data_IF_375640938701
#
_entry.id   IF_375640938701
#
_cell.length_a   1.000
_cell.length_b   1.000
_cell.length_c   1.000
_cell.angle_alpha   90.00
_cell.angle_beta   90.00
_cell.angle_gamma   90.00
#
_symmetry.space_group_name_H-M   'P 1'
#
loop_
_entity.id
_entity.type
_entity.pdbx_description
1 polymer ?
#
# COMPACT_ATOMS: atom_id res chain seq x y z
N UNK A 1 32.95 14.41 1.30
CA UNK A 1 31.50 14.43 0.85
C UNK A 1 30.59 13.23 0.35
N UNK A 2 31.25 12.92 -0.76
CA UNK A 2 30.73 11.74 -1.47
C UNK A 2 30.97 10.38 -0.42
N UNK A 3 31.85 10.17 0.51
CA UNK A 3 31.81 8.54 0.96
C UNK A 3 31.18 8.85 2.36
N UNK A 4 30.63 10.41 2.81
CA UNK A 4 29.87 10.51 3.72
C UNK A 4 28.05 10.62 3.35
N UNK A 5 28.03 11.06 2.22
CA UNK A 5 26.47 11.14 1.40
C UNK A 5 26.09 9.39 0.93
N UNK A 6 27.23 8.42 0.70
CA UNK A 6 26.95 7.28 0.10
C UNK A 6 26.97 6.57 1.59
N UNK A 7 27.57 6.59 2.92
CA UNK A 7 27.09 6.30 3.63
C UNK A 7 25.69 6.39 4.57
N UNK A 8 25.06 7.67 4.76
CA UNK A 8 24.20 8.38 4.91
C UNK A 8 22.79 7.60 4.18
N UNK A 9 23.00 7.18 2.48
CA UNK A 9 22.37 6.65 1.79
C UNK A 9 21.54 5.06 2.21
N UNK A 10 22.96 4.75 2.42
CA UNK A 10 23.13 2.90 3.43
C UNK A 10 22.50 2.68 4.40
N UNK A 11 22.75 3.57 5.12
CA UNK A 11 21.56 4.04 6.61
C UNK A 11 20.27 4.25 6.13
N UNK A 12 19.55 5.33 5.08
CA UNK A 12 17.99 5.18 4.81
C UNK A 12 17.86 3.95 4.15
N UNK A 13 18.59 3.14 3.35
CA UNK A 13 18.45 1.94 3.08
C UNK A 13 18.09 0.70 4.18
N UNK A 14 18.88 0.59 4.81
CA UNK A 14 18.98 -0.06 6.58
C UNK A 14 17.97 0.51 7.16
N UNK A 15 17.21 1.91 7.42
CA UNK A 15 15.79 2.28 8.15
C UNK A 15 14.57 1.92 7.10
N UNK A 16 14.83 1.62 5.99
CA UNK A 16 13.73 1.47 5.19
C UNK A 16 13.25 -0.34 5.33
N UNK A 17 14.73 -0.92 5.01
CA UNK A 17 14.63 -2.39 5.58
C UNK A 17 13.68 -2.84 6.80
N UNK A 18 13.70 -1.73 7.85
CA UNK A 18 13.58 -1.93 9.45
C UNK A 18 12.39 -1.66 9.25
N UNK A 19 11.68 -1.09 8.02
CA UNK A 19 10.24 -0.24 8.46
C UNK A 19 10.38 1.29 9.20
N UNK A 20 11.19 1.58 9.27
CA UNK A 20 11.32 3.19 10.13
C UNK A 20 11.51 4.31 9.51
N UNK A 21 10.12 4.66 8.88
CA UNK A 21 9.92 5.55 8.22
C UNK A 21 10.71 6.69 8.55
N UNK A 22 10.81 7.37 9.47
CA UNK A 22 10.69 8.71 10.02
C UNK A 22 12.58 8.53 10.20
N UNK A 23 13.00 7.12 10.65
CA UNK A 23 15.01 7.62 10.09
C UNK A 23 15.25 7.69 8.47
N UNK A 24 14.67 6.95 8.10
CA UNK A 24 14.70 6.58 6.28
C UNK A 24 15.01 7.87 5.85
N UNK A 25 13.86 8.79 6.04
CA UNK A 25 13.92 10.12 5.59
C UNK A 25 14.91 10.99 5.92
N UNK A 26 15.34 11.19 7.19
CA UNK A 26 16.25 11.70 7.93
C UNK A 26 17.41 11.11 6.88
N UNK A 27 17.89 10.10 6.53
CA UNK A 27 19.50 9.95 6.50
C UNK A 27 19.01 9.85 4.58
N UNK A 28 18.42 9.61 3.97
CA UNK A 28 18.03 10.13 2.78
C UNK A 28 18.41 11.67 2.63
N UNK A 29 17.02 12.34 3.03
CA UNK A 29 17.42 13.74 2.94
C UNK A 29 18.64 14.38 3.19
N UNK A 30 19.65 13.90 3.88
CA UNK A 30 20.70 14.24 4.49
C UNK A 30 21.44 13.88 3.29
N UNK A 31 21.48 12.64 2.70
CA UNK A 31 22.33 12.20 1.38
C UNK A 31 21.95 12.92 0.20
N UNK A 32 20.99 13.31 0.27
CA UNK A 32 20.24 13.95 -1.25
C UNK A 32 21.06 15.28 -1.23
N UNK A 33 20.90 15.90 0.11
CA UNK A 33 21.19 17.43 0.21
C UNK A 33 23.02 17.46 -0.05
N UNK A 34 24.17 16.46 -0.10
CA UNK A 34 25.37 16.28 0.35
C UNK A 34 25.93 15.80 -1.50
N UNK A 35 24.91 15.19 -2.06
CA UNK A 35 24.87 14.52 -3.52
C UNK A 35 24.71 15.71 -4.47
N UNK A 36 23.98 16.50 -3.73
CA UNK A 36 23.37 18.26 -4.74
C UNK A 36 24.72 18.85 -4.82
N UNK A 37 25.26 19.07 -3.43
CA UNK A 37 26.70 19.73 -3.07
C UNK A 37 27.62 19.45 -4.14
N UNK A 38 28.06 17.97 -3.48
CA UNK A 38 29.27 17.45 -4.75
C UNK A 38 29.21 17.05 -6.37
N UNK A 39 27.63 17.73 -6.72
CA UNK A 39 26.99 17.61 -8.20
C UNK A 39 26.79 16.50 -9.06
N UNK A 40 26.73 15.24 -7.85
CA UNK A 40 26.79 13.70 -7.84
C UNK A 40 24.95 13.52 -8.62
N UNK A 41 24.81 13.53 -10.21
CA UNK A 41 23.75 13.31 -10.06
C UNK A 41 23.37 11.86 -9.92
N UNK A 42 23.57 10.81 -10.41
CA UNK A 42 23.19 9.34 -9.72
C UNK A 42 22.99 9.50 -7.98
N UNK A 43 23.97 9.62 -7.24
CA UNK A 43 23.84 9.63 -5.79
C UNK A 43 22.62 10.58 -5.62
N UNK A 44 22.17 11.57 -6.55
CA UNK A 44 21.11 12.24 -6.01
C UNK A 44 19.66 11.69 -6.94
N UNK A 45 20.25 10.92 -7.39
CA UNK A 45 19.09 9.89 -7.94
C UNK A 45 18.13 8.76 -6.48
N UNK A 46 19.43 8.06 -6.80
CA UNK A 46 19.33 7.39 -5.92
C UNK A 46 18.73 7.75 -4.47
N UNK A 47 19.23 8.61 -3.70
CA UNK A 47 18.62 9.37 -2.68
C UNK A 47 17.65 9.70 -2.69
N UNK A 48 16.97 10.15 -3.87
CA UNK A 48 15.35 10.60 -4.23
C UNK A 48 14.40 9.27 -4.20
N UNK A 49 14.88 8.44 -4.72
CA UNK A 49 14.45 6.79 -4.59
C UNK A 49 14.25 6.64 -3.41
N UNK A 50 15.09 6.72 -2.22
CA UNK A 50 14.91 5.84 -0.76
C UNK A 50 14.13 7.25 -0.01
N UNK A 51 14.03 8.58 -0.55
CA UNK A 51 12.86 9.19 -0.02
C UNK A 51 11.73 8.16 -0.34
N UNK A 52 11.36 8.73 -1.85
CA UNK A 52 10.18 7.73 -2.61
C UNK A 52 9.49 6.36 -1.25
N UNK A 53 10.73 5.26 -1.40
CA UNK A 53 11.02 4.25 -0.23
C UNK A 53 10.31 4.60 0.68
N UNK A 54 10.82 5.44 1.70
CA UNK A 54 10.68 5.72 2.97
C UNK A 54 9.27 6.39 3.39
N UNK A 55 8.93 7.09 2.15
CA UNK A 55 7.50 7.84 2.21
C UNK A 55 5.83 7.01 2.05
N UNK A 56 6.19 5.57 1.08
CA UNK A 56 5.41 4.39 1.09
C UNK A 56 5.13 3.74 2.46
N UNK A 57 6.64 3.70 3.74
CA UNK A 57 6.20 2.99 4.37
C UNK A 57 5.40 3.57 5.53
N UNK A 58 4.70 4.95 5.35
CA UNK A 58 3.72 5.60 6.23
C UNK A 58 2.46 4.96 5.88
N UNK A 59 2.27 4.21 4.42
CA UNK A 59 1.10 3.77 4.12
C UNK A 59 1.23 2.46 4.78
N UNK A 60 0.45 1.85 5.56
CA UNK A 60 -0.12 0.61 6.29
C UNK A 60 -0.79 -0.23 5.15
N UNK A 61 -0.54 -1.33 4.90
CA UNK A 61 -1.67 -2.03 4.15
C UNK A 61 -3.01 -2.29 5.29
N UNK A 62 -3.93 -2.16 4.37
CA UNK A 62 -5.50 -2.95 5.42
C UNK A 62 -5.84 -4.05 4.62
N UNK A 63 -6.91 -4.53 5.54
CA UNK A 63 -7.51 -5.69 5.03
C UNK A 63 -9.12 -5.11 4.29
N UNK A 64 -9.05 -6.08 3.27
CA UNK A 64 -10.68 -5.55 3.48
C UNK A 64 -11.55 -6.49 4.24
N UNK A 65 -12.91 -5.66 4.37
CA UNK A 65 -13.38 -6.76 5.38
C UNK A 65 -15.21 -6.74 5.64
N UNK A 66 -15.32 -8.38 4.73
CA UNK A 66 -16.70 -8.60 4.96
C UNK A 66 -17.53 -9.36 6.16
N UNK A 67 -18.60 -8.54 6.69
CA UNK A 67 -19.57 -8.97 7.52
C UNK A 67 -21.09 -9.36 7.11
N UNK A 68 -21.46 -10.78 7.21
CA UNK A 68 -22.20 -11.46 6.71
C UNK A 68 -23.32 -11.68 7.74
N UNK A 69 -24.61 -11.27 7.19
CA UNK A 69 -25.98 -11.91 7.54
C UNK A 69 -27.17 -12.59 6.96
N UNK A 70 -26.78 -13.91 7.77
CA UNK A 70 -27.33 -15.39 7.11
C UNK A 70 -29.15 -15.08 7.01
N UNK A 71 -29.81 -14.11 7.55
CA UNK A 71 -31.08 -14.41 7.99
C UNK A 71 -31.81 -13.02 6.66
N UNK A 72 -31.02 -11.99 6.20
CA UNK A 72 -31.20 -11.02 5.48
C UNK A 72 -30.60 -11.43 4.55
N UNK A 73 -29.51 -12.08 4.32
CA UNK A 73 -28.81 -12.30 2.91
C UNK A 73 -27.97 -11.04 2.24
N UNK A 74 -27.70 -10.55 3.93
CA UNK A 74 -26.82 -8.94 3.36
C UNK A 74 -25.20 -9.72 3.86
N UNK A 75 -24.60 -8.87 2.82
CA UNK A 75 -22.90 -8.84 2.85
C UNK A 75 -22.38 -7.41 2.70
N UNK A 76 -22.04 -6.94 3.82
CA UNK A 76 -21.20 -5.59 3.91
C UNK A 76 -19.73 -5.73 3.54
N UNK A 77 -19.21 -4.99 2.45
CA UNK A 77 -17.64 -5.67 2.55
C UNK A 77 -17.30 -3.82 2.40
N UNK A 78 -16.41 -3.61 3.10
CA UNK A 78 -15.73 -2.49 3.67
C UNK A 78 -14.07 -3.13 3.34
N UNK A 79 -13.83 -1.78 2.07
CA UNK A 79 -12.58 -1.36 1.47
C UNK A 79 -12.29 0.11 1.54
N UNK A 80 -10.82 0.00 1.25
CA UNK A 80 -10.06 1.50 0.79
C UNK A 80 -8.83 1.01 0.34
N UNK A 81 -8.29 1.95 -0.54
CA UNK A 81 -7.39 2.10 -1.42
C UNK A 81 -6.08 1.18 -1.74
N UNK A 82 -5.14 0.92 0.13
CA UNK A 82 -4.46 -0.24 0.60
C UNK A 82 -4.89 -1.16 1.21
N UNK A 83 -6.20 -1.79 0.49
CA UNK A 83 -6.76 -3.26 1.08
C UNK A 83 -5.77 -4.06 -0.13
N UNK A 84 -5.28 -4.70 0.64
CA UNK A 84 -3.94 -6.17 0.03
C UNK A 84 -4.54 -7.17 -0.35
N UNK A 85 -4.13 -7.37 -1.69
CA UNK A 85 -4.85 -8.22 -2.75
C UNK A 85 -5.14 -9.87 -1.88
N UNK A 86 -4.72 -10.40 -1.46
CA UNK A 86 -4.97 -11.32 -0.36
C UNK A 86 -6.33 -11.62 0.05
N UNK A 87 -6.51 -9.95 0.89
CA UNK A 87 -7.85 -10.15 1.71
C UNK A 87 -9.14 -9.58 0.92
N UNK A 88 -8.92 -9.03 -0.55
CA UNK A 88 -10.00 -8.54 -1.50
C UNK A 88 -9.91 -10.21 -2.15
N UNK A 89 -9.19 -10.77 -2.09
CA UNK A 89 -9.40 -12.24 -2.94
C UNK A 89 -10.31 -13.17 -1.82
N UNK A 90 -10.06 -12.83 -0.34
CA UNK A 90 -10.44 -13.87 0.51
C UNK A 90 -12.19 -13.36 0.36
N UNK A 91 -12.13 -12.20 0.54
CA UNK A 91 -13.48 -11.47 0.68
C UNK A 91 -14.43 -12.44 -0.65
N UNK A 92 -13.72 -12.28 -1.76
CA UNK A 92 -14.48 -12.62 -3.13
C UNK A 92 -14.49 -14.17 -3.00
N UNK A 93 -13.95 -14.90 -2.62
CA UNK A 93 -13.79 -16.51 -1.97
C UNK A 93 -14.81 -16.49 -1.58
N UNK A 94 -14.87 -15.58 -0.44
CA UNK A 94 -16.52 -16.21 0.80
C UNK A 94 -17.81 -15.93 -0.11
N UNK A 95 -17.59 -14.49 -0.78
CA UNK A 95 -18.86 -14.17 -1.59
C UNK A 95 -19.03 -15.20 -2.91
N UNK A 96 -18.36 -15.75 -3.56
CA UNK A 96 -18.44 -16.36 -4.51
C UNK A 96 -19.12 -17.89 -3.78
N UNK A 97 -18.52 -18.27 -2.58
CA UNK A 97 -18.91 -19.47 -2.01
C UNK A 97 -20.49 -19.28 -1.64
N UNK A 98 -20.71 -18.08 -1.36
CA UNK A 98 -22.41 -18.10 -0.55
C UNK A 98 -23.32 -17.78 -1.79
N UNK A 99 -22.92 -16.98 -3.31
CA UNK A 99 -23.59 -16.77 -4.18
C UNK A 99 -23.97 -18.52 -5.04
N UNK A 100 -23.01 -19.50 -4.76
CA UNK A 100 -23.72 -20.76 -5.41
C UNK A 100 -24.54 -21.64 -4.32
N UNK A 101 -24.60 -21.00 -3.11
CA UNK A 101 -25.66 -21.81 -2.23
C UNK A 101 -27.03 -20.78 -2.74
N UNK A 102 -28.60 -21.82 -2.86
CA UNK A 102 -29.66 -20.61 -2.93
C UNK A 102 -30.02 -19.79 -1.94
N UNK A 103 -30.66 -18.47 -2.52
CA UNK A 103 -31.17 -17.79 -1.65
C UNK A 103 -30.18 -17.23 -0.24
N UNK A 104 -28.80 -17.45 -0.06
CA UNK A 104 -27.87 -17.18 0.53
C UNK A 104 -27.37 -15.36 0.97
N UNK A 105 -26.97 -15.41 -0.70
CA UNK A 105 -26.73 -13.70 -0.62
C UNK A 105 -27.80 -13.24 -1.46
N UNK A 106 -28.03 -11.90 -0.99
CA UNK A 106 -29.21 -11.32 -1.80
C UNK A 106 -28.54 -10.06 -2.05
N UNK A 107 -28.49 -9.20 -1.17
CA UNK A 107 -27.84 -7.68 -1.17
C UNK A 107 -26.24 -7.59 -0.62
N UNK A 108 -25.37 -7.08 -1.34
CA UNK A 108 -24.17 -6.57 -1.30
C UNK A 108 -24.14 -5.33 -0.82
N UNK A 109 -23.84 -4.61 0.06
CA UNK A 109 -23.76 -3.68 0.13
C UNK A 109 -21.89 -3.25 0.19
N UNK A 110 -21.40 -2.47 -0.96
CA UNK A 110 -19.81 -1.99 -0.44
C UNK A 110 -19.72 -0.76 -0.23
N UNK A 111 -19.10 -0.40 0.53
CA UNK A 111 -19.18 0.44 1.48
C UNK A 111 -17.21 0.98 1.30
N UNK A 112 -16.46 2.09 0.23
CA UNK A 112 -14.96 2.23 0.30
C UNK A 112 -14.94 3.43 0.49
N UNK A 113 -13.65 3.50 1.52
CA UNK A 113 -13.41 4.31 1.87
C UNK A 113 -12.13 4.99 1.22
N UNK A 114 -12.39 6.57 0.66
CA UNK A 114 -11.29 7.20 -0.19
C UNK A 114 -10.56 7.69 0.20
N UNK A 115 -8.95 7.22 -0.07
CA UNK A 115 -7.63 7.94 0.56
C UNK A 115 -6.90 8.11 -0.83
N UNK A 116 -6.24 9.25 -0.41
CA UNK A 116 -4.93 10.20 -1.43
C UNK A 116 -3.94 9.24 -1.39
N UNK A 117 -3.68 8.16 -1.89
CA UNK A 117 -2.54 7.27 -2.00
C UNK A 117 -2.15 7.23 -3.10
N UNK A 118 -0.41 6.82 -3.19
CA UNK A 118 -0.54 6.78 -4.84
C UNK A 118 -0.43 5.55 -5.44
N UNK A 119 -0.70 5.87 -6.47
CA UNK A 119 -1.12 4.80 -7.11
C UNK A 119 -0.48 3.51 -7.33
N UNK A 120 0.60 3.14 -7.12
CA UNK A 120 1.50 1.66 -6.63
C UNK A 120 1.21 1.53 -5.47
N UNK A 121 0.50 1.57 -4.81
CA UNK A 121 -0.04 0.98 -3.51
C UNK A 121 -1.42 0.55 -3.56
N UNK A 122 -2.50 0.88 -4.47
CA UNK A 122 -2.90 0.69 -4.63
C UNK A 122 -3.42 -1.19 -5.30
N UNK A 123 -3.99 -1.85 -4.52
CA UNK A 123 -3.99 -3.56 -5.40
C UNK A 123 -4.93 -3.49 -7.10
N UNK A 124 -3.89 -4.53 -7.55
CA UNK A 124 -4.47 -4.34 -8.96
C UNK A 124 -5.64 -4.74 -9.46
N UNK A 125 -6.72 -5.56 -8.30
CA UNK A 125 -7.97 -5.86 -8.23
C UNK A 125 -9.11 -4.63 -8.25
N UNK A 126 -8.20 -3.75 -7.20
CA UNK A 126 -9.26 -2.06 -7.04
C UNK A 126 -9.05 -1.27 -8.59
N UNK A 127 -7.83 -1.64 -9.14
CA UNK A 127 -7.16 -0.29 -10.21
C UNK A 127 -7.73 -0.52 -11.23
N UNK A 128 -8.10 -2.70 -11.36
CA UNK A 128 -8.71 -3.12 -12.99
C UNK A 128 -10.15 -3.13 -12.51
N UNK A 129 -10.99 -2.72 -11.27
CA UNK A 129 -12.32 -3.05 -11.24
C UNK A 129 -12.59 -4.17 -10.79
N UNK A 130 -11.41 -5.49 -11.20
CA UNK A 130 -11.99 -6.78 -11.50
C UNK A 130 -12.48 -7.10 -9.52
N UNK A 131 -12.30 -6.47 -8.98
CA UNK A 131 -12.85 -7.00 -7.56
C UNK A 131 -14.44 -6.66 -7.51
N UNK A 132 -15.01 -5.93 -8.51
CA UNK A 132 -16.33 -5.29 -8.98
C UNK A 132 -17.15 -6.14 -9.57
N UNK A 133 -16.42 -6.58 -10.39
CA UNK A 133 -16.62 -7.49 -11.72
C UNK A 133 -17.18 -9.09 -11.54
N UNK A 134 -16.67 -9.62 -10.21
CA UNK A 134 -16.55 -10.99 -10.01
C UNK A 134 -16.28 -11.88 -11.14
#
# INVERSE_FOLDING_TARGET
VSGEAGALHIKALASIKKKEPEHALTAAGQALLLFRQAGDVDGEAAALESTKKAQLLFYEPSEARLLLEDKTGLALVNINALATTESLQSVLSVMKAMSLKPNTLKVVVLHVEARDVPKELVSPLLRTGAFLVG
#
